data_IF_369827107459
#
_entry.id   IF_369827107459
#
_cell.length_a   1.000
_cell.length_b   1.000
_cell.length_c   1.000
_cell.angle_alpha   90.00
_cell.angle_beta   90.00
_cell.angle_gamma   90.00
#
_symmetry.space_group_name_H-M   'P 1'
#
loop_
_entity.id
_entity.type
_entity.pdbx_description
1 polymer ?
#
# COMPACT_ATOMS: atom_id res chain seq x y z
N UNK A 1 11.24 6.07 1.56
CA UNK A 1 12.96 6.16 0.97
C UNK A 1 13.27 6.38 -0.59
N UNK A 2 14.08 6.59 -0.33
CA UNK A 2 14.95 6.75 -1.88
C UNK A 2 16.18 5.97 -1.42
N UNK A 3 16.42 4.72 -2.99
CA UNK A 3 17.52 4.58 -3.76
C UNK A 3 18.80 5.08 -3.86
N UNK A 4 19.79 4.56 -3.48
CA UNK A 4 21.18 5.06 -3.23
C UNK A 4 21.17 5.59 -4.87
N UNK A 5 20.96 5.01 -5.71
CA UNK A 5 21.39 5.26 -7.19
C UNK A 5 20.63 6.34 -8.08
N UNK A 6 19.36 6.42 -7.37
CA UNK A 6 18.28 8.00 -7.73
C UNK A 6 19.38 8.98 -7.06
N UNK A 7 19.38 9.09 -5.72
CA UNK A 7 19.72 9.65 -5.13
C UNK A 7 21.13 10.84 -5.63
N UNK A 8 21.99 10.05 -6.33
CA UNK A 8 22.86 9.87 -7.13
C UNK A 8 22.89 10.35 -7.98
N UNK A 9 21.93 9.65 -8.90
CA UNK A 9 21.59 10.48 -10.35
C UNK A 9 21.25 12.10 -10.31
N UNK A 10 20.28 12.22 -9.18
CA UNK A 10 19.54 13.19 -8.99
C UNK A 10 20.63 14.15 -8.06
N UNK A 11 21.86 13.78 -7.79
CA UNK A 11 23.05 14.89 -7.30
C UNK A 11 22.32 15.46 -5.80
N UNK A 12 21.60 14.17 -5.35
CA UNK A 12 20.73 14.97 -4.09
C UNK A 12 21.74 15.17 -2.76
N UNK A 13 21.88 15.99 -1.71
CA UNK A 13 22.55 16.27 -0.54
C UNK A 13 21.90 15.59 0.17
N UNK A 14 22.93 14.38 0.83
CA UNK A 14 22.59 13.95 1.76
C UNK A 14 22.79 14.22 3.56
N UNK A 15 22.12 14.40 4.28
CA UNK A 15 22.75 15.09 5.64
C UNK A 15 23.11 13.09 6.18
N UNK A 16 24.37 13.14 6.92
CA UNK A 16 24.07 12.23 7.54
C UNK A 16 24.38 12.22 9.51
N UNK A 17 23.36 13.32 9.89
CA UNK A 17 23.86 13.58 11.43
C UNK A 17 22.59 12.15 11.96
N UNK A 18 21.49 11.81 11.24
CA UNK A 18 20.50 10.56 12.10
C UNK A 18 20.38 9.62 11.69
N UNK A 19 20.47 8.42 12.31
CA UNK A 19 20.89 6.71 11.90
C UNK A 19 19.51 6.39 12.60
N UNK A 20 19.10 5.36 12.18
CA UNK A 20 17.76 4.59 12.28
C UNK A 20 17.92 3.49 11.75
N UNK A 21 17.19 1.95 12.52
CA UNK A 21 17.51 0.95 12.35
C UNK A 21 15.80 0.83 12.13
N UNK A 22 15.74 -0.03 11.03
CA UNK A 22 14.41 -0.51 10.35
C UNK A 22 14.11 -1.78 9.99
N UNK A 23 13.67 -2.89 10.61
CA UNK A 23 12.87 -4.11 10.00
C UNK A 23 12.23 -3.64 9.05
N UNK A 24 12.18 -5.11 8.59
CA UNK A 24 11.00 -5.54 7.48
C UNK A 24 11.76 -5.50 6.14
N UNK A 25 12.70 -4.79 6.17
CA UNK A 25 13.84 -4.78 4.94
C UNK A 25 14.65 -6.17 4.11
N UNK A 26 13.61 -7.33 3.95
CA UNK A 26 14.24 -8.49 4.11
C UNK A 26 14.69 -9.54 4.79
N UNK A 27 14.10 -8.91 5.94
CA UNK A 27 14.20 -10.10 7.42
C UNK A 27 15.27 -9.43 8.15
N UNK A 28 16.31 -8.86 7.43
CA UNK A 28 17.69 -8.21 8.30
C UNK A 28 17.32 -7.13 8.82
N UNK A 29 17.13 -6.26 10.08
CA UNK A 29 17.61 -5.43 10.73
C UNK A 29 18.20 -4.38 9.64
N UNK A 30 18.01 -3.43 9.09
CA UNK A 30 19.01 -2.65 8.37
C UNK A 30 18.87 -1.06 9.06
N UNK A 31 20.26 -0.82 9.15
CA UNK A 31 20.61 1.17 9.47
C UNK A 31 20.93 1.53 8.25
N UNK A 32 19.85 2.72 8.61
CA UNK A 32 20.01 3.29 7.51
C UNK A 32 20.68 4.90 8.45
N UNK A 33 21.28 5.70 7.57
CA UNK A 33 22.56 6.74 7.68
C UNK A 33 22.63 7.98 7.17
N UNK A 34 21.47 7.65 5.98
CA UNK A 34 21.70 8.92 5.62
C UNK A 34 19.77 9.41 4.95
N UNK A 35 19.84 10.54 5.49
CA UNK A 35 18.70 11.25 4.69
C UNK A 35 18.73 12.18 3.69
N UNK A 36 17.23 12.50 2.97
CA UNK A 36 17.77 13.83 2.21
C UNK A 36 16.39 14.57 1.95
N UNK A 37 16.23 16.01 1.84
CA UNK A 37 15.19 16.39 1.71
C UNK A 37 15.01 16.65 0.11
N UNK A 38 13.69 16.01 -0.46
CA UNK A 38 12.75 16.14 -1.21
C UNK A 38 11.84 16.93 -1.91
N UNK A 39 11.65 17.00 -2.95
CA UNK A 39 10.91 18.29 -3.75
C UNK A 39 9.68 16.69 -4.44
N UNK A 40 8.56 16.32 -3.80
CA UNK A 40 7.98 15.08 -4.71
C UNK A 40 7.03 15.94 -5.14
N UNK A 41 6.18 15.94 -6.62
CA UNK A 41 5.13 16.38 -7.54
C UNK A 41 4.45 15.25 -7.62
N UNK A 42 3.34 14.92 -7.11
CA UNK A 42 2.48 14.66 -7.30
C UNK A 42 1.25 15.22 -8.65
N UNK A 43 0.82 14.10 -9.42
CA UNK A 43 -0.26 15.05 -10.57
C UNK A 43 0.35 16.41 -10.79
N UNK A 44 -0.45 17.10 -11.69
CA UNK A 44 -0.12 18.50 -12.34
C UNK A 44 0.25 19.24 -11.17
N UNK A 45 -0.42 19.99 -9.87
CA UNK A 45 -0.68 20.80 -8.95
C UNK A 45 0.27 20.53 -7.69
N UNK A 46 0.28 19.71 -7.05
CA UNK A 46 0.90 19.43 -5.57
C UNK A 46 2.15 19.49 -5.68
N UNK A 47 2.85 20.13 -5.05
CA UNK A 47 4.18 19.55 -4.33
C UNK A 47 4.45 19.07 -2.79
N UNK A 48 4.86 17.96 -2.02
CA UNK A 48 5.67 17.72 -1.01
C UNK A 48 7.07 17.95 -1.02
N UNK A 49 7.45 18.73 0.48
CA UNK A 49 8.43 19.32 0.80
C UNK A 49 8.41 17.61 1.49
N UNK A 50 9.56 16.68 1.46
CA UNK A 50 9.81 15.53 2.60
C UNK A 50 11.34 15.42 2.60
N UNK A 51 11.31 14.85 4.08
CA UNK A 51 12.68 14.14 4.06
C UNK A 51 12.63 12.91 4.35
N UNK A 52 13.56 12.29 2.84
CA UNK A 52 13.28 10.93 2.94
C UNK A 52 14.60 9.71 3.16
N UNK A 53 14.54 9.10 3.80
CA UNK A 53 15.94 8.24 3.82
C UNK A 53 16.42 7.32 2.99
N UNK A 54 17.94 7.42 2.67
CA UNK A 54 18.59 6.79 1.78
C UNK A 54 18.81 5.75 2.14
N UNK A 55 18.39 4.49 1.30
CA UNK A 55 18.20 3.33 1.86
C UNK A 55 18.41 2.28 -0.09
N UNK A 56 19.06 0.59 0.86
CA UNK A 56 18.75 -0.26 -0.75
C UNK A 56 17.15 -0.55 -0.18
N UNK A 57 16.28 -0.54 -1.14
CA UNK A 57 14.97 -0.69 -1.39
C UNK A 57 14.88 -2.04 -1.48
N UNK A 58 15.32 -2.79 -2.78
CA UNK A 58 15.38 -4.03 -3.44
C UNK A 58 15.45 -3.24 -4.61
N UNK A 59 15.76 -4.33 -5.61
CA UNK A 59 16.05 -4.35 -7.08
C UNK A 59 14.91 -3.37 -8.00
N UNK A 60 15.08 -2.65 -9.34
CA UNK A 60 14.06 -2.29 -9.46
C UNK A 60 13.48 -1.17 -9.10
N UNK A 61 13.78 -1.03 -7.46
CA UNK A 61 13.01 -0.08 -6.87
C UNK A 61 14.05 1.56 -6.61
N UNK A 62 13.00 2.63 -6.88
CA UNK A 62 13.60 3.68 -6.94
C UNK A 62 13.51 4.86 -5.85
N UNK A 63 11.94 4.64 -5.15
CA UNK A 63 11.80 5.23 -4.55
C UNK A 63 10.21 4.47 -3.65
N UNK A 64 10.63 4.32 -2.35
CA UNK A 64 9.53 4.02 -1.35
C UNK A 64 8.39 4.90 -0.62
N UNK A 65 7.51 5.07 -1.36
CA UNK A 65 6.61 6.23 -0.38
C UNK A 65 5.38 5.33 0.80
N UNK A 66 5.74 5.88 2.05
CA UNK A 66 5.09 5.08 3.39
C UNK A 66 3.70 5.44 3.15
N UNK A 67 3.29 4.95 4.22
CA UNK A 67 1.69 5.62 4.71
C UNK A 67 1.88 6.94 5.31
N UNK A 68 3.18 7.34 6.13
CA UNK A 68 3.72 8.73 6.22
C UNK A 68 3.31 9.72 5.37
N UNK A 69 3.90 9.20 4.37
CA UNK A 69 3.24 9.97 2.87
C UNK A 69 1.88 10.27 2.69
N UNK A 70 1.77 8.99 2.04
CA UNK A 70 0.29 9.01 1.82
C UNK A 70 -0.96 9.41 2.65
N UNK A 71 -0.59 9.37 3.91
CA UNK A 71 -1.87 10.17 4.64
C UNK A 71 -1.31 11.53 4.82
N UNK A 72 -0.45 11.87 4.96
CA UNK A 72 0.09 13.36 5.11
C UNK A 72 -0.59 14.30 3.67
N UNK A 73 -0.22 13.04 2.32
CA UNK A 73 -0.68 14.08 1.30
C UNK A 73 -1.84 13.71 0.60
N UNK A 74 -2.85 12.40 1.78
CA UNK A 74 -4.18 12.42 1.55
C UNK A 74 -4.70 11.78 0.03
N UNK A 75 -3.41 10.75 -0.41
CA UNK A 75 -3.36 10.35 -1.09
C UNK A 75 -4.75 8.60 -0.48
N UNK A 76 -5.82 8.40 -1.61
CA UNK A 76 -6.27 7.10 -1.26
C UNK A 76 -5.93 5.85 -2.30
N UNK A 77 -5.98 4.87 -2.17
CA UNK A 77 -6.05 3.79 -2.65
C UNK A 77 -7.12 2.50 -3.02
N UNK A 78 -7.60 3.16 -3.87
CA UNK A 78 -9.10 1.62 -4.44
C UNK A 78 -8.30 0.26 -5.17
N UNK A 79 -8.30 -0.91 -4.57
CA UNK A 79 -8.07 -1.45 -5.09
C UNK A 79 -9.16 -2.18 -5.90
N UNK A 80 -10.23 -2.03 -5.64
CA UNK A 80 -11.09 -2.28 -6.51
C UNK A 80 -11.46 -1.68 -8.32
N UNK A 81 -10.64 -0.37 -8.53
CA UNK A 81 -10.45 0.54 -9.31
C UNK A 81 -9.13 0.49 -10.00
N UNK A 82 -8.26 -0.37 -9.16
CA UNK A 82 -6.54 -0.43 -9.85
C UNK A 82 -6.37 1.31 -9.94
N UNK A 83 -6.93 2.41 -8.84
CA UNK A 83 -6.61 3.93 -8.96
C UNK A 83 -5.91 4.03 -7.71
N UNK A 84 -4.83 4.92 -8.13
CA UNK A 84 -4.41 6.21 -6.82
C UNK A 84 -4.82 7.16 -6.76
N UNK A 85 -5.57 7.68 -6.14
CA UNK A 85 -6.65 8.97 -6.02
C UNK A 85 -5.63 10.26 -4.88
N UNK A 86 -5.46 11.20 -5.35
CA UNK A 86 -4.81 12.47 -5.47
C UNK A 86 -5.32 13.09 -4.92
N UNK A 87 -5.17 13.62 -3.94
CA UNK A 87 -5.98 15.20 -2.84
C UNK A 87 -6.61 16.05 -3.93
N UNK A 88 -6.37 16.14 -5.20
CA UNK A 88 -6.71 17.43 -6.27
C UNK A 88 -7.65 16.18 -6.91
N UNK A 89 -8.52 15.58 -6.71
CA UNK A 89 -9.32 14.50 -7.33
C UNK A 89 -8.29 13.83 -8.68
N UNK A 90 -7.44 13.90 -8.96
CA UNK A 90 -6.47 12.82 -9.87
C UNK A 90 -6.46 11.37 -9.75
N UNK A 91 -6.71 10.87 -10.79
CA UNK A 91 -6.53 9.86 -10.46
C UNK A 91 -5.52 8.39 -11.53
N UNK A 92 -4.37 8.05 -10.55
CA UNK A 92 -3.18 7.39 -11.30
C UNK A 92 -3.43 5.59 -11.31
N UNK A 93 -3.77 5.04 -12.65
CA UNK A 93 -3.43 3.87 -12.35
C UNK A 93 -2.68 3.11 -11.89
N UNK A 94 -2.58 1.73 -11.10
CA UNK A 94 -1.93 1.41 -10.16
C UNK A 94 -0.94 0.62 -10.86
N UNK A 95 -1.04 -0.15 -12.04
CA UNK A 95 -0.25 -0.95 -12.73
C UNK A 95 -0.14 -0.08 -14.61
N UNK A 96 0.44 -0.45 -15.30
CA UNK A 96 0.59 0.10 -16.58
C UNK A 96 -0.43 -0.92 -17.42
N UNK A 97 -1.04 -0.64 -18.73
CA UNK A 97 -2.15 -0.71 -19.36
C UNK A 97 -1.60 -1.90 -19.74
N UNK A 98 -0.25 -2.72 -19.73
CA UNK A 98 -0.59 -4.19 -20.55
C UNK A 98 -0.63 -5.57 -19.77
N UNK A 99 -1.00 -5.20 -18.09
CA UNK A 99 -1.36 -6.03 -17.21
C UNK A 99 -2.89 -6.25 -17.44
N UNK A 100 -3.05 -7.61 -17.85
CA UNK A 100 -4.91 -8.22 -17.72
C UNK A 100 -5.39 -8.21 -16.36
N UNK A 101 -6.39 -6.81 -15.91
CA UNK A 101 -7.04 -6.81 -15.14
C UNK A 101 -7.85 -7.89 -14.95
N UNK A 102 -7.31 -8.66 -13.81
CA UNK A 102 -8.20 -9.43 -12.71
C UNK A 102 -9.92 -8.85 -12.42
N UNK A 103 -10.36 -8.50 -13.81
CA UNK A 103 -11.85 -8.11 -13.75
C UNK A 103 -12.60 -8.54 -12.28
N UNK A 104 -12.50 -7.75 -11.28
CA UNK A 104 -12.92 -7.65 -10.24
C UNK A 104 -14.57 -8.27 -10.44
N UNK A 105 -14.87 -9.06 -10.33
CA UNK A 105 -16.55 -9.44 -10.90
C UNK A 105 -17.55 -8.57 -9.60
N UNK A 106 -17.70 -7.72 -9.98
CA UNK A 106 -19.03 -6.77 -9.25
C UNK A 106 -20.48 -7.59 -8.56
N UNK A 107 -19.89 -8.36 -7.97
CA UNK A 107 -21.19 -9.29 -7.12
C UNK A 107 -21.15 -8.32 -5.68
N UNK A 108 -22.37 -7.95 -5.37
CA UNK A 108 -22.72 -7.73 -4.14
C UNK A 108 -22.49 -8.82 -3.26
N UNK A 109 -20.98 -8.49 -2.22
CA UNK A 109 -20.97 -9.20 -1.13
C UNK A 109 -21.52 -9.17 0.35
N UNK A 110 -22.54 -9.88 0.18
CA UNK A 110 -23.73 -10.02 1.49
C UNK A 110 -23.05 -11.37 2.27
N UNK A 111 -23.40 -11.11 3.49
CA UNK A 111 -23.67 -12.18 4.42
C UNK A 111 -24.97 -12.42 4.54
N UNK A 112 -25.86 -13.74 4.14
CA UNK A 112 -26.97 -13.98 4.26
C UNK A 112 -27.52 -13.63 5.60
N UNK A 113 -26.61 -13.46 6.74
CA UNK A 113 -27.57 -13.18 8.39
C UNK A 113 -26.41 -12.08 9.02
N UNK A 114 -27.48 -11.79 9.41
CA UNK A 114 -26.55 -10.81 10.48
C UNK A 114 -26.10 -11.18 11.48
N UNK A 115 -25.03 -10.86 12.13
CA UNK A 115 -24.76 -11.73 13.24
C UNK A 115 -24.41 -10.51 14.24
N UNK A 116 -24.60 -10.79 15.83
CA UNK A 116 -24.60 -10.28 17.18
C UNK A 116 -23.44 -10.54 17.83
N UNK A 117 -22.12 -10.23 18.13
CA UNK A 117 -20.96 -11.04 18.71
C UNK A 117 -20.29 -10.26 19.74
N UNK A 118 -20.56 -10.71 20.81
CA UNK A 118 -19.50 -10.36 21.86
C UNK A 118 -18.34 -10.41 22.21
N UNK A 119 -17.82 -9.12 22.60
CA UNK A 119 -16.32 -8.89 22.59
C UNK A 119 -15.92 -10.70 23.02
N UNK A 120 -14.60 -10.88 22.07
CA UNK A 120 -14.12 -12.19 22.82
C UNK A 120 -14.82 -13.23 21.64
N UNK A 121 -16.03 -13.05 21.00
CA UNK A 121 -16.24 -14.34 20.34
C UNK A 121 -15.87 -14.20 18.55
N UNK A 122 -15.94 -14.90 18.08
CA UNK A 122 -15.90 -14.86 16.87
C UNK A 122 -16.67 -16.20 15.88
N UNK A 123 -17.01 -15.64 14.60
CA UNK A 123 -17.86 -16.57 14.07
C UNK A 123 -16.97 -16.61 12.18
N UNK A 124 -17.42 -17.76 12.01
CA UNK A 124 -16.98 -18.41 10.35
C UNK A 124 -18.30 -17.74 9.44
N UNK A 125 -18.73 -16.89 8.43
CA UNK A 125 -19.41 -16.70 7.90
C UNK A 125 -18.97 -17.21 6.63
N UNK A 126 -19.80 -17.54 5.80
CA UNK A 126 -19.73 -17.51 4.23
C UNK A 126 -19.63 -17.02 3.17
N UNK A 127 -19.45 -16.19 2.86
CA UNK A 127 -19.52 -14.92 1.48
C UNK A 127 -19.66 -16.05 0.55
N UNK A 128 -21.45 -15.51 0.23
CA UNK A 128 -21.60 -16.00 -1.04
C UNK A 128 -21.65 -14.81 -2.15
N UNK A 129 -20.69 -15.34 -2.90
CA UNK A 129 -20.52 -14.58 -4.28
C UNK A 129 -22.23 -14.75 -5.09
N UNK A 130 -22.76 -13.60 -5.25
CA UNK A 130 -23.89 -13.81 -6.16
C UNK A 130 -23.78 -14.96 -7.12
N UNK A 131 -24.94 -15.15 -7.87
CA UNK A 131 -24.69 -16.33 -8.66
C UNK A 131 -24.18 -16.38 -10.35
N UNK A 132 -23.33 -16.56 -10.92
CA UNK A 132 -22.47 -16.88 -12.11
C UNK A 132 -22.40 -18.43 -12.53
N UNK A 133 -23.35 -18.63 -13.08
CA UNK A 133 -23.69 -20.07 -13.89
C UNK A 133 -22.03 -20.59 -14.55
N UNK A 134 -22.15 -21.68 -14.05
CA UNK A 134 -20.58 -22.43 -14.22
C UNK A 134 -19.37 -21.37 -14.31
N UNK A 135 -18.70 -21.90 -12.81
CA UNK A 135 -17.53 -21.27 -13.01
C UNK A 135 -17.25 -21.99 -11.24
N UNK A 136 -16.45 -23.59 -11.83
CA UNK A 136 -16.20 -24.43 -10.63
C UNK A 136 -15.02 -23.87 -9.86
N UNK A 137 -14.70 -23.57 -9.07
CA UNK A 137 -13.94 -22.89 -8.25
C UNK A 137 -13.82 -23.68 -7.15
N UNK A 138 -13.09 -24.67 -7.19
CA UNK A 138 -12.39 -25.47 -5.69
C UNK A 138 -12.02 -24.71 -5.05
N UNK A 139 -11.94 -23.57 -3.67
CA UNK A 139 -11.05 -23.71 -2.96
C UNK A 139 -11.86 -22.78 -1.84
N UNK A 140 -12.74 -23.97 -0.62
CA UNK A 140 -12.96 -23.24 0.41
C UNK A 140 -11.88 -22.45 1.03
N UNK A 141 -11.67 -21.00 1.37
CA UNK A 141 -10.66 -20.35 2.02
C UNK A 141 -11.32 -19.75 2.98
N UNK A 142 -12.02 -20.25 4.06
CA UNK A 142 -11.99 -19.48 5.36
C UNK A 142 -10.83 -18.19 5.53
N UNK A 143 -11.74 -17.05 5.71
CA UNK A 143 -10.68 -15.96 6.47
C UNK A 143 -11.08 -15.60 8.01
N UNK A 144 -9.96 -15.47 8.73
CA UNK A 144 -10.15 -15.12 10.03
C UNK A 144 -9.74 -14.10 9.97
N UNK A 145 -10.70 -13.15 10.65
CA UNK A 145 -10.24 -11.82 11.39
C UNK A 145 -9.62 -11.42 12.30
N UNK A 146 -8.51 -11.24 12.84
CA UNK A 146 -7.98 -11.33 13.84
C UNK A 146 -7.65 -10.17 14.50
N UNK A 147 -8.52 -9.97 15.87
CA UNK A 147 -8.36 -8.50 16.83
C UNK A 147 -7.15 -7.89 16.69
N UNK A 148 -7.18 -6.43 16.14
CA UNK A 148 -6.63 -5.77 16.48
C UNK A 148 -6.75 -5.03 18.02
N UNK A 149 -5.35 -5.69 18.99
CA UNK A 149 -5.63 -5.18 20.44
C UNK A 149 -5.25 -3.74 20.40
N UNK A 150 -5.99 -2.89 20.39
CA UNK A 150 -5.40 -1.37 21.07
C UNK A 150 -5.06 -1.35 22.58
N UNK A 151 -3.55 -0.95 22.40
CA UNK A 151 -3.13 -0.76 24.13
C UNK A 151 -3.44 0.91 24.21
#
# INVERSE_FOLDING_TARGET
>A
MISLDLARKLKLKLNRQNQVKVSGLGGIPTQITASTEVKITLGSRVVYIMELWVANIGEGLDVLLGMDFMFCAGVRVCVREDLVQLPAAESILVYDENVKVLQGVDLPVASPENLYLMPGEHALVCIQYGHTNHIRIQNEKSFRLDEVTGG
#
